data_IF_686036676018
#
_entry.id   IF_686036676018
#
_cell.length_a   1.000
_cell.length_b   1.000
_cell.length_c   1.000
_cell.angle_alpha   90.00
_cell.angle_beta   90.00
_cell.angle_gamma   90.00
#
_symmetry.space_group_name_H-M   'P 1'
#
loop_
_entity.id
_entity.type
_entity.pdbx_description
1 polymer ?
#
# COMPACT_ATOMS: atom_id res chain seq x y z
N UNK A 1 27.44 -8.69 -5.46
CA UNK A 1 25.46 -9.35 -6.33
C UNK A 1 25.58 -7.61 -7.25
N UNK A 2 25.41 -7.75 -8.30
CA UNK A 2 24.76 -6.51 -8.62
C UNK A 2 23.25 -6.34 -8.58
N UNK A 3 23.15 -5.06 -8.86
CA UNK A 3 21.74 -4.53 -8.62
C UNK A 3 20.30 -5.70 -9.55
N UNK A 4 20.97 -5.60 -10.91
CA UNK A 4 19.88 -6.76 -11.21
C UNK A 4 19.78 -7.89 -10.65
N UNK A 5 20.41 -8.29 -10.17
CA UNK A 5 20.53 -10.02 -9.83
C UNK A 5 19.76 -10.02 -8.74
N UNK A 6 19.71 -8.91 -7.97
CA UNK A 6 19.12 -8.87 -6.74
C UNK A 6 17.34 -8.61 -6.86
N UNK A 7 16.85 -7.96 -8.04
CA UNK A 7 15.93 -7.50 -8.02
C UNK A 7 15.34 -8.31 -8.65
N UNK A 8 15.99 -9.71 -9.54
CA UNK A 8 15.50 -10.65 -10.24
C UNK A 8 15.09 -11.84 -9.12
N UNK A 9 16.04 -11.95 -8.36
CA UNK A 9 15.66 -12.60 -7.02
C UNK A 9 14.70 -12.19 -6.26
N UNK A 10 14.09 -10.82 -6.02
CA UNK A 10 13.08 -10.37 -4.97
C UNK A 10 11.64 -10.22 -5.94
N UNK A 11 11.93 -10.78 -6.72
CA UNK A 11 10.68 -10.64 -8.14
C UNK A 11 10.14 -12.14 -8.26
N UNK A 12 11.35 -12.86 -8.38
CA UNK A 12 11.40 -14.65 -8.12
C UNK A 12 10.19 -14.89 -6.88
N UNK A 13 11.06 -14.14 -5.80
CA UNK A 13 10.58 -14.97 -4.31
C UNK A 13 8.86 -14.23 -3.98
N UNK A 14 8.28 -12.85 -4.51
CA UNK A 14 7.71 -12.35 -5.26
C UNK A 14 6.50 -13.56 -5.61
N UNK A 15 6.52 -14.51 -7.03
CA UNK A 15 6.14 -14.90 -7.38
C UNK A 15 5.90 -16.09 -6.97
N UNK A 16 6.84 -17.03 -6.12
CA UNK A 16 6.39 -18.25 -5.22
C UNK A 16 6.02 -17.85 -4.43
N UNK A 17 5.94 -17.20 -3.44
CA UNK A 17 4.64 -16.63 -2.65
C UNK A 17 3.19 -16.47 -3.12
N UNK A 18 3.16 -15.88 -4.27
CA UNK A 18 2.12 -15.57 -4.85
C UNK A 18 1.42 -16.89 -5.61
N UNK A 19 2.15 -17.98 -5.60
CA UNK A 19 1.52 -19.44 -6.40
C UNK A 19 1.21 -19.48 -4.79
N UNK A 20 1.99 -19.89 -4.05
CA UNK A 20 1.50 -20.39 -2.68
C UNK A 20 -0.15 -20.00 -2.06
N UNK A 21 -0.08 -18.25 -2.40
CA UNK A 21 -1.16 -17.73 -1.99
C UNK A 21 -2.44 -18.11 -3.07
N UNK A 22 -1.99 -18.51 -4.52
CA UNK A 22 -2.77 -18.91 -4.75
C UNK A 22 -3.44 -19.95 -4.31
N UNK A 23 -2.43 -20.95 -4.69
CA UNK A 23 -3.46 -22.25 -3.88
C UNK A 23 -4.39 -22.16 -2.41
N UNK A 24 -3.50 -21.10 -1.66
CA UNK A 24 -4.40 -21.29 -0.51
C UNK A 24 -6.17 -20.59 -0.96
N UNK A 25 -6.19 -19.29 -1.75
CA UNK A 25 -7.08 -18.80 -2.43
C UNK A 25 -7.94 -19.80 -3.31
N UNK A 26 -7.12 -20.62 -3.56
CA UNK A 26 -8.44 -21.78 -4.43
C UNK A 26 -8.64 -22.46 -3.45
N UNK A 27 -8.19 -23.48 -2.76
CA UNK A 27 -8.48 -24.23 -1.16
C UNK A 27 -9.52 -23.78 -0.60
N UNK A 28 -10.14 -22.29 -0.44
CA UNK A 28 -11.12 -21.79 0.26
C UNK A 28 -12.00 -21.23 0.07
N UNK A 29 -11.88 -21.18 -1.99
CA UNK A 29 -13.02 -20.22 -2.86
C UNK A 29 -14.23 -20.89 -2.44
N UNK A 30 -14.56 -22.15 -2.33
CA UNK A 30 -16.09 -23.06 -2.46
C UNK A 30 -16.40 -22.76 -1.03
N UNK A 31 -15.81 -22.45 -0.02
CA UNK A 31 -16.45 -22.33 1.38
C UNK A 31 -16.32 -20.87 1.49
N UNK A 32 -16.31 -20.33 0.72
CA UNK A 32 -15.89 -18.46 0.77
C UNK A 32 -17.62 -18.38 0.30
N UNK A 33 -17.80 -18.69 -1.13
CA UNK A 33 -18.75 -18.42 -1.63
C UNK A 33 -20.24 -18.74 -0.70
N UNK A 34 -20.12 -19.86 0.11
CA UNK A 34 -21.45 -20.34 0.76
C UNK A 34 -21.11 -20.14 2.15
N UNK A 35 -20.15 -19.45 2.81
CA UNK A 35 -19.79 -18.24 4.12
C UNK A 35 -20.96 -17.66 4.42
N UNK A 36 -20.83 -16.70 5.99
CA UNK A 36 -21.76 -16.33 6.14
C UNK A 36 -21.16 -14.71 6.40
N UNK A 37 -21.35 -13.61 6.48
CA UNK A 37 -20.69 -12.43 6.74
C UNK A 37 -19.70 -12.60 6.99
N UNK A 38 -19.81 -12.96 8.55
CA UNK A 38 -18.65 -12.78 9.24
C UNK A 38 -16.97 -13.94 8.97
N UNK A 39 -17.62 -14.67 8.35
CA UNK A 39 -16.82 -16.14 8.00
C UNK A 39 -16.40 -15.38 6.90
N UNK A 40 -16.62 -14.66 5.73
CA UNK A 40 -16.04 -13.67 4.73
C UNK A 40 -15.17 -12.68 5.16
N UNK A 41 -15.67 -11.85 6.18
CA UNK A 41 -14.66 -11.32 6.55
C UNK A 41 -13.51 -11.54 7.28
N UNK A 42 -13.63 -12.72 7.95
CA UNK A 42 -12.27 -13.28 8.39
C UNK A 42 -11.79 -13.97 7.49
N UNK A 43 -11.84 -14.97 6.13
CA UNK A 43 -11.31 -15.41 5.15
C UNK A 43 -10.64 -14.04 4.29
N UNK A 44 -11.36 -13.09 4.52
CA UNK A 44 -10.86 -11.78 3.24
C UNK A 44 -9.69 -11.48 4.47
N UNK A 45 -9.56 -11.21 5.52
CA UNK A 45 -8.65 -10.59 6.42
C UNK A 45 -7.53 -11.89 6.30
N UNK A 46 -7.39 -13.02 6.42
CA UNK A 46 -6.47 -14.06 6.22
C UNK A 46 -5.68 -13.83 5.05
N UNK A 47 -6.54 -13.35 4.16
CA UNK A 47 -5.71 -13.34 2.46
C UNK A 47 -5.04 -11.66 2.39
N UNK A 48 -5.68 -11.00 3.31
CA UNK A 48 -5.50 -9.60 3.33
C UNK A 48 -3.88 -9.63 4.22
N UNK A 49 -3.94 -10.17 5.29
CA UNK A 49 -2.96 -10.28 5.89
C UNK A 49 -1.42 -10.82 4.86
N UNK A 50 -2.01 -12.29 4.28
CA UNK A 50 -1.04 -12.81 3.32
C UNK A 50 -0.59 -11.87 2.25
N UNK A 51 -1.37 -11.33 1.76
CA UNK A 51 -0.81 -10.19 0.85
C UNK A 51 0.60 -8.96 1.24
N UNK A 52 0.04 -8.62 2.28
CA UNK A 52 0.93 -7.48 3.02
C UNK A 52 2.22 -8.34 3.65
N UNK A 53 2.52 -10.14 3.58
CA UNK A 53 3.55 -9.98 4.06
C UNK A 53 4.49 -10.43 2.67
N UNK A 54 3.71 -10.45 1.28
CA UNK A 54 4.50 -10.67 0.24
C UNK A 54 5.88 -9.55 0.30
N UNK A 55 6.86 -10.09 -0.65
CA UNK A 55 8.06 -9.12 -0.82
C UNK A 55 7.67 -8.00 -1.46
N UNK A 56 8.01 -6.94 -1.20
CA UNK A 56 8.40 -5.57 -1.18
C UNK A 56 8.56 -5.48 -2.86
N UNK A 57 7.92 -4.66 -3.85
CA UNK A 57 8.88 -4.91 -5.17
C UNK A 57 9.28 -3.26 -5.49
N UNK A 58 10.48 -3.07 -6.30
CA UNK A 58 11.07 -2.16 -6.73
C UNK A 58 10.74 -0.62 -6.80
N UNK A 59 9.02 -0.81 -7.12
CA UNK A 59 7.85 0.17 -8.14
C UNK A 59 6.76 0.07 -6.96
N UNK A 60 6.95 -0.48 -5.73
CA UNK A 60 5.54 -0.47 -4.43
C UNK A 60 5.59 1.35 -4.31
N UNK A 61 6.44 1.41 -3.24
CA UNK A 61 5.94 3.20 -3.56
C UNK A 61 5.80 3.74 -4.62
N UNK A 62 4.05 5.05 -4.47
CA UNK A 62 3.93 5.27 -5.24
C UNK A 62 4.56 6.70 -5.25
N UNK A 63 5.10 7.21 -4.55
CA UNK A 63 5.63 8.80 -4.49
C UNK A 63 4.75 9.64 -3.24
N UNK A 64 3.77 8.78 -3.07
CA UNK A 64 2.68 9.84 -2.15
C UNK A 64 3.07 10.15 -0.86
N UNK A 65 3.01 10.63 0.19
CA UNK A 65 3.78 10.87 1.09
C UNK A 65 2.68 12.04 1.95
N UNK A 66 2.15 11.67 3.09
CA UNK A 66 1.47 12.60 4.05
C UNK A 66 2.42 13.98 4.18
N UNK A 67 1.55 15.49 4.20
CA UNK A 67 2.08 16.52 4.61
C UNK A 67 2.78 16.21 6.29
N UNK A 68 1.66 15.45 6.99
CA UNK A 68 2.11 15.94 8.62
C UNK A 68 3.42 14.41 8.45
N UNK A 69 3.83 13.50 7.41
CA UNK A 69 4.87 12.57 7.87
C UNK A 69 6.20 13.52 7.29
N UNK A 70 6.27 14.63 6.36
CA UNK A 70 7.28 15.41 5.78
C UNK A 70 7.69 15.95 7.26
N UNK A 71 6.79 16.44 7.74
CA UNK A 71 6.66 17.53 8.94
C UNK A 71 7.57 16.36 10.17
N UNK A 72 7.47 15.71 10.47
CA UNK A 72 7.81 14.63 11.47
C UNK A 72 9.90 14.64 11.06
N UNK A 73 9.97 15.01 9.71
CA UNK A 73 11.29 14.69 9.22
C UNK A 73 12.07 16.13 10.07
N UNK A 74 11.48 16.79 10.61
CA UNK A 74 12.40 18.14 10.77
C UNK A 74 12.77 17.56 12.46
N UNK A 75 11.91 16.79 13.01
CA UNK A 75 11.99 16.79 14.73
C UNK A 75 13.13 15.47 14.96
N UNK A 76 13.63 14.59 13.40
CA UNK A 76 15.07 14.29 13.26
C UNK A 76 14.52 12.71 13.80
N UNK A 77 13.53 12.47 13.81
CA UNK A 77 12.52 10.67 14.19
C UNK A 77 11.23 11.15 13.54
N UNK A 78 11.31 10.04 11.92
CA UNK A 78 10.25 10.60 11.43
C UNK A 78 9.00 9.20 11.83
N UNK A 79 8.09 10.05 12.04
CA UNK A 79 7.02 8.86 12.67
C UNK A 79 6.18 8.68 10.52
N UNK A 80 6.48 7.39 10.35
CA UNK A 80 5.84 7.04 9.07
C UNK A 80 5.40 5.53 9.12
N UNK A 81 4.31 5.39 8.68
CA UNK A 81 3.67 4.19 8.78
C UNK A 81 3.58 3.79 7.19
N UNK A 82 3.58 2.83 6.50
CA UNK A 82 3.64 1.91 4.93
C UNK A 82 1.93 1.47 5.19
N UNK A 83 1.24 2.21 4.30
CA UNK A 83 0.09 1.61 3.76
C UNK A 83 -0.18 1.52 1.74
N UNK A 84 -0.51 0.24 1.94
CA UNK A 84 -0.88 -0.03 0.73
C UNK A 84 -2.66 0.70 0.81
N UNK A 85 -2.13 1.58 -0.88
CA UNK A 85 -3.14 2.18 -1.27
C UNK A 85 -4.65 1.48 -1.54
N UNK A 86 -4.53 0.70 -2.21
CA UNK A 86 -5.63 -0.69 -2.44
C UNK A 86 -5.73 -1.20 -0.84
N UNK A 87 -6.84 -1.39 -0.04
CA UNK A 87 -7.08 -2.61 1.09
C UNK A 87 -6.97 -3.59 0.76
N UNK A 88 -6.27 -4.06 2.16
CA UNK A 88 -5.76 -5.75 1.59
C UNK A 88 -7.27 -6.67 1.50
N UNK A 89 -8.64 -6.01 2.59
CA UNK A 89 -9.59 -7.10 2.44
C UNK A 89 -10.45 -6.98 1.23
N UNK A 90 -10.22 -5.80 0.49
CA UNK A 90 -10.95 -5.53 -1.12
C UNK A 90 -10.31 -6.50 -1.91
N UNK A 91 -8.45 -5.91 -1.92
CA UNK A 91 -7.73 -7.14 -2.81
C UNK A 91 -7.97 -8.95 -2.31
N UNK A 92 -8.35 -8.95 -1.32
CA UNK A 92 -8.42 -10.31 -0.97
C UNK A 92 -9.47 -10.84 -1.91
N UNK A 93 -11.00 -9.72 -1.57
CA UNK A 93 -11.93 -10.24 -2.33
C UNK A 93 -12.00 -10.56 -3.66
N UNK A 94 -11.62 -9.27 -4.30
CA UNK A 94 -11.08 -9.57 -5.93
C UNK A 94 -10.36 -10.58 -5.87
N UNK A 95 -9.44 -11.75 -5.18
CA UNK A 95 -8.85 -12.85 -5.43
C UNK A 95 -9.72 -13.39 -5.76
N UNK A 96 -10.60 -14.00 -4.37
CA UNK A 96 -11.99 -14.81 -4.52
C UNK A 96 -12.99 -14.49 -5.73
N UNK A 97 -12.97 -13.48 -6.22
CA UNK A 97 -14.04 -13.65 -7.45
C UNK A 97 -13.18 -13.95 -8.74
N UNK A 98 -11.96 -13.90 -8.85
CA UNK A 98 -11.38 -14.23 -10.08
C UNK A 98 -11.23 -15.88 -10.02
N UNK A 99 -11.71 -15.76 -12.01
CA UNK A 99 -12.32 -17.35 -11.84
C UNK A 99 -11.60 -18.10 -12.15
N UNK A 100 -10.51 -17.74 -12.53
CA UNK A 100 -9.01 -18.67 -13.08
C UNK A 100 -7.96 -17.72 -12.34
N UNK A 101 -7.56 -18.68 -11.14
CA UNK A 101 -6.49 -17.81 -10.46
C UNK A 101 -5.54 -18.77 -10.13
N UNK A 102 -4.17 -18.45 -10.58
CA UNK A 102 -3.16 -18.69 -10.27
C UNK A 102 -1.91 -17.85 -9.91
N UNK A 103 -0.58 -18.60 -9.60
CA UNK A 103 0.27 -17.59 -9.07
C UNK A 103 0.73 -16.60 -9.78
N UNK A 104 0.79 -16.74 -11.44
CA UNK A 104 1.17 -15.34 -12.11
C UNK A 104 0.04 -14.39 -12.19
N UNK A 105 -1.66 -14.76 -12.04
CA UNK A 105 -2.72 -13.77 -11.87
C UNK A 105 -2.34 -13.18 -10.37
N UNK A 106 -2.03 -13.82 -9.57
CA UNK A 106 -2.04 -13.08 -8.60
C UNK A 106 -0.87 -12.59 -8.37
N UNK A 107 0.56 -12.71 -8.73
CA UNK A 107 1.41 -11.65 -9.28
C UNK A 107 1.39 -10.61 -9.88
N UNK A 108 0.60 -10.58 -10.99
CA UNK A 108 0.09 -9.85 -11.89
C UNK A 108 -0.70 -8.72 -11.01
N UNK A 109 -1.65 -8.85 -10.30
CA UNK A 109 -2.68 -8.02 -10.35
C UNK A 109 -1.68 -7.66 -8.56
N UNK A 110 -0.81 -8.42 -8.07
CA UNK A 110 0.09 -7.73 -7.03
C UNK A 110 0.85 -6.44 -6.93
N UNK A 111 1.57 -7.04 -8.70
CA UNK A 111 2.83 -5.55 -8.83
C UNK A 111 1.85 -4.78 -9.13
N UNK A 112 0.61 -4.90 -10.03
CA UNK A 112 0.21 -3.41 -10.65
C UNK A 112 -0.52 -2.73 -9.68
N UNK A 113 -1.51 -3.60 -8.51
CA UNK A 113 -2.13 -2.77 -7.79
C UNK A 113 -2.02 -3.18 -6.22
N UNK A 114 -1.88 -4.14 -6.31
CA UNK A 114 -1.85 -5.05 -4.80
C UNK A 114 -0.89 -4.42 -3.46
N UNK A 115 0.30 -4.00 -4.30
CA UNK A 115 1.50 -3.82 -3.56
C UNK A 115 1.80 -2.25 -3.55
N UNK A 116 0.85 -1.67 -4.41
CA UNK A 116 1.11 0.43 -4.35
C UNK A 116 0.85 0.61 -2.53
N UNK A 117 2.05 1.27 -2.13
CA UNK A 117 2.41 2.04 -1.48
C UNK A 117 2.34 3.22 -1.12
N UNK A 118 1.66 4.36 0.13
CA UNK A 118 2.41 5.66 0.19
C UNK A 118 2.43 5.34 1.79
N UNK A 119 2.83 6.83 2.25
CA UNK A 119 3.29 6.86 3.61
C UNK A 119 2.41 8.06 4.34
N UNK A 120 2.14 7.56 5.79
CA UNK A 120 1.02 8.18 6.10
C UNK A 120 1.66 7.99 7.67
N UNK A 121 0.95 8.95 8.67
CA UNK A 121 1.35 8.92 10.29
C UNK A 121 0.59 7.19 10.23
N UNK A 122 0.91 6.72 11.55
CA UNK A 122 -0.10 6.20 12.22
C UNK A 122 -1.24 6.50 12.88
N UNK A 123 -1.44 8.02 13.29
CA UNK A 123 -2.71 8.47 13.04
C UNK A 123 -3.42 9.09 12.27
N UNK A 124 -2.77 9.75 11.17
CA UNK A 124 -3.62 9.33 9.98
C UNK A 124 -3.80 7.91 9.19
N UNK A 125 -3.24 6.81 9.48
CA UNK A 125 -3.40 5.69 8.97
C UNK A 125 -5.10 5.11 9.98
N UNK A 126 -5.13 5.51 11.15
CA UNK A 126 -6.12 5.28 11.77
C UNK A 126 -7.57 5.80 11.70
N UNK A 127 -7.34 7.44 11.18
CA UNK A 127 -8.30 7.92 10.43
C UNK A 127 -8.76 7.41 8.99
N UNK A 128 -8.09 7.50 8.33
CA UNK A 128 -7.82 6.84 6.77
C UNK A 128 -9.28 5.54 7.03
N UNK A 129 -8.65 4.54 8.19
CA UNK A 129 -9.41 3.27 7.57
C UNK A 129 -11.12 3.30 8.43
N UNK A 130 -11.76 4.46 9.03
CA UNK A 130 -13.17 4.48 8.66
C UNK A 130 -13.89 4.81 7.33
N UNK A 131 -13.35 5.23 6.59
CA UNK A 131 -13.47 5.91 5.26
C UNK A 131 -12.88 4.70 4.17
N UNK A 132 -12.18 3.72 4.38
CA UNK A 132 -11.50 2.69 3.75
C UNK A 132 -12.92 1.55 3.53
N UNK A 133 -13.79 1.65 3.20
CA UNK A 133 -15.23 0.71 2.98
C UNK A 133 -15.17 0.94 1.75
N UNK A 134 -15.63 -0.42 0.78
CA UNK A 134 -15.82 -1.05 -0.59
C UNK A 134 -16.17 0.47 -1.49
N UNK A 135 -17.48 0.72 -0.99
CA UNK A 135 -18.37 2.05 -1.66
C UNK A 135 -17.31 3.12 -1.85
N UNK A 136 -16.29 3.44 -0.78
CA UNK A 136 -15.89 4.32 -1.30
C UNK A 136 -14.50 4.62 -2.30
N UNK A 137 -14.78 3.32 -2.59
CA UNK A 137 -12.69 3.36 -3.54
C UNK A 137 -13.45 2.93 -4.88
N UNK A 138 -12.81 4.27 -5.60
CA UNK A 138 -12.60 4.67 -6.75
C UNK A 138 -11.44 3.55 -7.13
N UNK A 139 -11.09 2.86 -8.52
CA UNK A 139 -10.14 2.32 -9.16
C UNK A 139 -9.26 3.02 -9.32
N UNK A 140 -9.91 4.44 -9.85
CA UNK A 140 -8.86 5.52 -10.43
C UNK A 140 -8.40 6.78 -9.95
N UNK A 141 -8.80 6.40 -8.59
CA UNK A 141 -8.56 7.66 -7.64
C UNK A 141 -8.64 6.70 -6.61
N UNK A 142 -7.22 5.82 -5.46
CA UNK A 142 -7.14 5.79 -4.51
C UNK A 142 -6.83 6.54 -3.03
N UNK A 143 -6.88 7.81 -4.09
CA UNK A 143 -5.84 9.05 -2.92
C UNK A 143 -6.98 9.67 -1.96
N UNK A 144 -8.15 9.60 -2.93
CA UNK A 144 -9.65 10.20 -2.57
C UNK A 144 -9.79 10.11 -1.43
N UNK A 145 -9.58 8.15 -0.65
CA UNK A 145 -9.66 8.05 0.70
C UNK A 145 -8.96 8.80 1.65
N UNK A 146 -7.91 9.00 1.58
CA UNK A 146 -7.52 10.05 2.65
C UNK A 146 -7.25 11.25 1.93
N UNK A 147 -8.27 12.04 0.91
CA UNK A 147 -9.02 13.04 1.23
C UNK A 147 -10.20 13.38 2.29
N UNK A 148 -10.94 12.56 2.08
CA UNK A 148 -12.00 11.96 2.66
C UNK A 148 -11.73 12.20 4.43
N UNK A 149 -10.34 11.41 4.52
CA UNK A 149 -9.90 11.89 6.00
C UNK A 149 -9.54 13.10 6.56
N UNK A 150 -9.37 13.83 6.18
CA UNK A 150 -8.95 15.32 5.56
C UNK A 150 -6.64 15.12 5.74
N UNK A 151 -6.71 14.18 4.92
CA UNK A 151 -4.95 13.44 4.75
C UNK A 151 -4.63 14.55 3.59
N UNK A 152 -3.73 15.54 3.59
CA UNK A 152 -3.38 15.88 2.13
C UNK A 152 -1.96 15.17 2.02
N UNK A 153 -2.27 14.25 0.66
CA UNK A 153 -0.67 13.40 0.50
C UNK A 153 -0.11 14.38 -0.61
N UNK A 154 1.28 14.46 -0.79
CA UNK A 154 1.77 15.20 -1.41
C UNK A 154 2.51 13.71 -2.39
N UNK A 155 3.15 14.11 -3.97
CA UNK A 155 4.05 13.35 -5.00
C UNK A 155 5.05 14.05 -4.70
N UNK A 156 6.05 12.44 -4.67
CA UNK A 156 7.85 12.94 -4.15
C UNK A 156 8.31 11.94 -4.57
N UNK A 157 9.48 11.97 -5.48
CA UNK A 157 10.19 10.89 -6.11
C UNK A 157 10.93 9.95 -5.25
N UNK A 158 11.34 8.62 -5.68
CA UNK A 158 12.49 7.99 -4.82
C UNK A 158 13.56 8.25 -4.10
N UNK A 159 14.08 9.20 -5.18
CA UNK A 159 15.28 9.89 -4.55
C UNK A 159 14.87 11.19 -3.80
N UNK A 160 14.26 11.56 -3.88
CA UNK A 160 13.43 12.97 -2.61
C UNK A 160 13.52 12.10 -1.80
N UNK A 161 12.58 10.63 -1.78
CA UNK A 161 12.44 10.37 -0.39
C UNK A 161 13.61 9.68 0.10
N UNK A 162 14.37 8.84 -0.72
CA UNK A 162 16.15 8.62 -0.19
C UNK A 162 16.74 9.21 0.07
N UNK A 163 16.51 10.85 0.13
CA UNK A 163 17.25 12.41 0.83
C UNK A 163 16.63 12.55 1.94
N UNK A 164 15.47 12.30 1.84
CA UNK A 164 14.62 12.88 3.39
C UNK A 164 15.14 11.27 4.09
N UNK A 165 15.24 10.39 3.80
CA UNK A 165 16.15 9.31 4.91
C UNK A 165 17.19 9.43 5.25
N UNK A 166 17.90 10.44 4.81
CA UNK A 166 19.39 10.56 4.95
C UNK A 166 19.28 12.42 5.24
N UNK A 167 18.43 12.50 6.36
CA UNK A 167 18.39 13.72 6.94
C UNK A 167 18.59 15.37 6.15
N UNK A 168 18.46 15.21 5.03
CA UNK A 168 18.91 16.08 3.85
C UNK A 168 17.70 17.17 4.20
N UNK A 169 18.67 18.23 4.96
CA UNK A 169 17.30 19.52 5.23
C UNK A 169 16.88 20.28 4.57
N UNK A 170 17.98 20.53 2.75
CA UNK A 170 17.82 20.99 1.21
C UNK A 170 16.56 20.38 0.62
N UNK A 171 16.27 19.25 0.72
CA UNK A 171 15.20 19.15 0.08
C UNK A 171 14.16 18.48 0.83
N UNK A 172 14.09 18.70 2.60
CA UNK A 172 13.05 19.10 3.18
C UNK A 172 12.06 20.68 3.00
N UNK A 173 13.18 21.17 3.07
CA UNK A 173 12.81 22.66 2.97
C UNK A 173 12.59 22.71 1.10
N UNK A 174 12.92 22.33 0.70
CA UNK A 174 12.07 22.77 -1.04
C UNK A 174 10.70 21.68 -0.90
N UNK A 175 10.51 20.48 -0.39
CA UNK A 175 9.60 19.58 -0.70
C UNK A 175 8.37 20.50 0.34
N UNK A 176 8.60 21.23 1.31
CA UNK A 176 7.69 21.67 2.09
C UNK A 176 7.19 23.21 1.36
N UNK A 177 8.46 23.99 0.38
CA UNK A 177 7.78 25.24 0.06
C UNK A 177 7.19 24.93 -0.84
N UNK A 178 6.88 23.68 -1.94
CA UNK A 178 5.93 23.22 -2.81
C UNK A 178 4.30 22.96 -1.81
N UNK A 179 4.41 22.84 -0.53
CA UNK A 179 2.94 23.02 -0.16
C UNK A 179 2.27 24.53 -0.37
N UNK A 180 1.15 24.34 -0.37
CA UNK A 180 0.12 25.50 -0.24
C UNK A 180 0.27 26.35 0.89
N UNK A 181 0.44 27.38 1.74
CA UNK A 181 0.65 28.55 2.43
C UNK A 181 0.11 27.64 3.69
N UNK A 182 -1.32 27.61 3.23
CA UNK A 182 -2.32 27.11 4.30
C UNK A 182 -1.90 26.10 4.57
N UNK A 183 -1.05 25.05 4.77
CA UNK A 183 -0.22 23.79 4.92
C UNK A 183 0.47 24.21 5.96
N UNK A 184 1.61 25.00 5.51
CA UNK A 184 2.41 25.11 6.01
C UNK A 184 2.44 25.79 8.18
N UNK A 185 1.15 26.27 7.86
CA UNK A 185 0.94 26.67 9.71
C UNK A 185 0.21 26.49 10.48
N UNK A 186 0.22 24.37 10.09
CA UNK A 186 -0.83 24.07 11.26
C UNK A 186 0.27 22.87 11.31
#
# INVERSE_FOLDING_TARGET
MNNQSKKENQEQKALERCEALAELVLGVKDKYKNATDNQKAFIETTIGAALWYLPELENSFTGYISINCLKTFKDGKPKISEEHLFPRKISARELLKEKEINGNKVFSLYKEKFCKLCFVTSEENKQAKTHQKPENFEPHDLIKIYNMANISLIKITKEEYNQLKKKNKDILNELLNRLPIKEILL
#
